data_IF_655398571187
#
_entry.id   IF_655398571187
#
_cell.length_a   1.000
_cell.length_b   1.000
_cell.length_c   1.000
_cell.angle_alpha   90.00
_cell.angle_beta   90.00
_cell.angle_gamma   90.00
#
_symmetry.space_group_name_H-M   'P 1'
#
loop_
_entity.id
_entity.type
_entity.pdbx_description
1 polymer ?
#
# COMPACT_ATOMS: atom_id res chain seq x y z
N UNK A 1 5.20 23.11 -35.43
CA UNK A 1 4.11 21.64 -35.47
C UNK A 1 4.85 20.91 -34.51
N UNK A 2 4.59 20.47 -33.71
CA UNK A 2 5.29 19.62 -32.69
C UNK A 2 3.93 18.61 -32.52
N UNK A 3 4.71 17.55 -32.83
CA UNK A 3 3.45 15.79 -32.72
C UNK A 3 3.75 15.34 -31.38
N UNK A 4 2.42 15.20 -30.43
CA UNK A 4 2.72 15.03 -29.31
C UNK A 4 2.56 13.23 -29.30
N UNK A 5 3.57 12.34 -29.32
CA UNK A 5 3.41 10.61 -29.26
C UNK A 5 2.91 10.32 -27.91
N UNK A 6 1.17 10.27 -28.21
CA UNK A 6 1.09 9.37 -27.19
C UNK A 6 1.52 8.06 -27.48
N UNK A 7 1.65 8.13 -26.53
CA UNK A 7 1.78 6.21 -26.14
C UNK A 7 0.59 5.54 -25.46
N UNK A 8 0.52 4.78 -27.03
CA UNK A 8 -1.06 3.88 -26.45
C UNK A 8 -0.34 2.78 -25.74
N UNK A 9 -0.88 1.76 -24.18
CA UNK A 9 -0.64 1.06 -23.91
C UNK A 9 -1.27 0.06 -24.41
N UNK A 10 -0.08 -0.75 -24.84
CA UNK A 10 -0.07 -2.38 -25.81
C UNK A 10 -1.53 -3.04 -25.04
N UNK A 11 -2.52 -3.67 -25.62
CA UNK A 11 -3.44 -4.29 -25.29
C UNK A 11 -2.40 -5.71 -25.15
N UNK A 12 -1.56 -6.37 -25.98
CA UNK A 12 -1.30 -7.41 -25.09
C UNK A 12 -0.03 -7.50 -23.91
N UNK A 13 0.38 -6.61 -23.63
CA UNK A 13 0.91 -6.32 -22.43
C UNK A 13 -0.22 -6.56 -21.17
N UNK A 14 -1.51 -5.95 -21.14
CA UNK A 14 -2.80 -5.82 -20.45
C UNK A 14 -2.92 -7.33 -20.46
N UNK A 15 -3.10 -8.21 -21.61
CA UNK A 15 -3.26 -9.42 -21.92
C UNK A 15 -2.59 -10.21 -20.74
N UNK A 16 -1.17 -10.09 -21.18
CA UNK A 16 0.10 -11.01 -20.20
C UNK A 16 0.18 -11.09 -18.89
N UNK A 17 -0.27 -9.68 -18.92
CA UNK A 17 -0.63 -9.40 -16.76
C UNK A 17 -1.99 -10.09 -15.99
N UNK A 18 -3.31 -10.52 -17.48
CA UNK A 18 -4.42 -11.01 -17.01
C UNK A 18 -4.49 -12.35 -17.08
N UNK A 19 -3.66 -13.04 -17.74
CA UNK A 19 -3.47 -14.16 -17.17
C UNK A 19 -2.48 -14.79 -16.42
N UNK A 20 -1.65 -13.96 -16.03
CA UNK A 20 -0.69 -13.85 -15.17
C UNK A 20 -1.34 -14.01 -13.79
N UNK A 21 -2.27 -13.13 -13.42
CA UNK A 21 -2.57 -12.81 -12.06
C UNK A 21 -4.06 -13.08 -12.72
N UNK A 22 -4.46 -14.70 -12.03
CA UNK A 22 -6.25 -15.09 -11.71
C UNK A 22 -6.74 -14.16 -11.22
N UNK A 23 -7.26 -12.99 -11.57
CA UNK A 23 -8.51 -12.03 -11.05
C UNK A 23 -9.56 -12.42 -9.97
N UNK A 24 -9.98 -13.94 -10.31
CA UNK A 24 -10.78 -14.75 -9.39
C UNK A 24 -10.44 -14.80 -7.92
N UNK A 25 -9.25 -14.53 -7.77
CA UNK A 25 -8.95 -14.60 -6.36
C UNK A 25 -9.63 -13.75 -5.32
N UNK A 26 -10.07 -12.72 -6.55
CA UNK A 26 -10.01 -11.15 -5.48
C UNK A 26 -11.30 -10.63 -5.01
N UNK A 27 -12.29 -11.20 -5.60
CA UNK A 27 -13.65 -11.16 -5.13
C UNK A 27 -14.11 -11.68 -4.21
N UNK A 28 -13.73 -13.09 -3.42
CA UNK A 28 -13.93 -13.64 -2.33
C UNK A 28 -13.59 -12.89 -1.08
N UNK A 29 -12.28 -12.33 -1.13
CA UNK A 29 -11.52 -11.77 0.15
C UNK A 29 -12.36 -10.45 0.30
N UNK A 30 -12.43 -9.44 -1.10
CA UNK A 30 -13.13 -7.96 -0.92
C UNK A 30 -14.26 -7.89 -0.02
N UNK A 31 -15.06 -9.61 -0.16
CA UNK A 31 -16.35 -9.24 0.31
C UNK A 31 -15.86 -9.17 1.88
N UNK A 32 -15.46 -10.16 3.01
CA UNK A 32 -15.01 -9.39 4.78
C UNK A 32 -14.14 -8.38 5.04
N UNK A 33 -13.77 -7.16 3.60
CA UNK A 33 -13.22 -5.91 4.09
C UNK A 33 -14.30 -4.72 4.55
N UNK A 34 -15.80 -5.11 3.80
CA UNK A 34 -16.52 -3.95 4.14
C UNK A 34 -17.09 -3.82 5.57
N UNK A 35 -16.21 -4.73 6.40
CA UNK A 35 -16.96 -5.17 7.73
C UNK A 35 -15.77 -4.56 8.62
N UNK A 36 -14.30 -4.25 8.15
CA UNK A 36 -13.34 -4.56 9.11
C UNK A 36 -12.44 -2.95 8.55
N UNK A 37 -13.20 -1.79 7.63
CA UNK A 37 -12.31 -0.71 6.74
C UNK A 37 -11.76 0.48 8.01
N UNK A 38 -10.41 0.39 8.35
CA UNK A 38 -9.48 1.33 8.62
C UNK A 38 -9.55 2.61 8.25
N UNK A 39 -9.50 3.77 9.30
CA UNK A 39 -10.00 4.77 8.49
C UNK A 39 -8.10 5.57 8.68
N UNK A 40 -8.09 6.10 7.54
CA UNK A 40 -6.84 7.08 7.35
C UNK A 40 -6.07 7.43 8.61
N UNK A 41 -6.65 8.40 8.94
CA UNK A 41 -6.13 9.47 10.44
C UNK A 41 -5.75 8.05 11.39
N UNK A 42 -6.69 7.15 11.62
CA UNK A 42 -6.10 6.31 12.85
C UNK A 42 -4.66 5.41 12.51
N UNK A 43 -4.57 4.81 10.88
CA UNK A 43 -3.64 4.07 10.34
C UNK A 43 -2.49 5.06 10.93
N UNK A 44 -2.23 6.27 10.35
CA UNK A 44 -1.53 7.10 10.86
C UNK A 44 -0.86 7.17 11.77
N UNK A 45 -2.05 7.65 12.74
CA UNK A 45 -1.76 7.93 14.00
C UNK A 45 -0.94 6.50 15.09
N UNK A 46 -1.34 5.29 14.46
CA UNK A 46 -0.71 4.15 14.52
C UNK A 46 0.58 3.84 14.63
N UNK A 47 0.84 3.96 13.30
CA UNK A 47 2.45 3.74 12.65
C UNK A 47 2.89 4.81 12.72
N UNK A 48 2.35 6.14 13.31
CA UNK A 48 3.78 6.82 13.95
C UNK A 48 4.00 6.66 15.85
N UNK A 49 2.68 5.99 16.15
CA UNK A 49 3.10 5.84 17.33
C UNK A 49 4.56 4.39 17.74
N UNK A 50 4.00 3.40 16.51
CA UNK A 50 4.78 1.72 16.49
C UNK A 50 6.32 2.33 16.03
N UNK A 51 6.28 3.49 14.75
CA UNK A 51 7.66 3.60 14.61
C UNK A 51 8.12 4.85 14.60
N UNK A 52 8.16 5.31 16.34
CA UNK A 52 8.39 6.65 16.39
C UNK A 52 8.59 7.96 15.92
N UNK A 53 8.12 7.93 15.18
CA UNK A 53 7.76 9.54 13.73
C UNK A 53 7.06 9.97 14.24
N UNK A 54 7.32 11.37 13.29
CA UNK A 54 6.51 12.97 13.54
C UNK A 54 5.20 12.02 12.29
N UNK A 55 4.04 12.65 12.03
CA UNK A 55 2.97 12.50 11.32
C UNK A 55 3.62 12.67 10.07
N UNK A 56 4.40 13.84 10.03
CA UNK A 56 5.50 14.82 8.93
C UNK A 56 6.04 13.87 7.85
N UNK A 57 6.38 13.05 8.91
CA UNK A 57 7.56 12.18 8.07
C UNK A 57 7.38 10.91 7.09
N UNK A 58 5.48 10.68 6.79
CA UNK A 58 4.48 9.71 6.76
C UNK A 58 4.99 10.39 5.34
N UNK A 59 4.80 11.65 4.71
CA UNK A 59 5.01 12.58 4.11
C UNK A 59 5.67 12.74 2.78
N UNK A 60 7.18 12.74 3.77
CA UNK A 60 8.24 12.84 3.02
C UNK A 60 9.00 12.28 2.34
N UNK A 61 9.17 12.54 1.39
CA UNK A 61 10.27 11.37 0.26
C UNK A 61 11.39 11.87 0.47
N UNK A 62 12.25 10.49 0.84
CA UNK A 62 14.03 10.60 1.05
C UNK A 62 14.40 9.71 -0.09
N UNK A 63 15.43 10.52 -0.80
CA UNK A 63 15.61 9.39 -2.49
C UNK A 63 16.34 9.27 -1.47
N UNK A 64 16.78 7.80 -2.29
CA UNK A 64 17.87 6.75 -1.76
C UNK A 64 17.60 5.71 -0.35
N UNK A 65 16.52 5.72 0.27
CA UNK A 65 16.35 5.97 1.28
C UNK A 65 15.03 5.09 1.49
N UNK A 66 14.81 3.63 2.08
CA UNK A 66 13.55 3.24 1.72
C UNK A 66 12.75 3.96 3.61
N UNK A 67 11.85 4.56 3.12
CA UNK A 67 11.00 5.78 4.24
C UNK A 67 9.37 4.15 4.70
N UNK A 68 9.80 3.47 5.28
CA UNK A 68 9.46 2.28 5.91
C UNK A 68 7.97 2.47 6.61
N UNK A 69 7.99 4.07 7.27
CA UNK A 69 6.96 4.17 8.02
C UNK A 69 5.89 4.15 6.85
N UNK A 70 6.70 5.51 5.97
CA UNK A 70 5.40 5.33 4.97
C UNK A 70 4.77 4.48 3.96
N UNK A 71 5.56 3.74 4.08
CA UNK A 71 5.84 2.49 3.25
C UNK A 71 4.75 1.69 3.63
N UNK A 72 4.85 1.01 5.07
CA UNK A 72 3.61 0.76 5.64
C UNK A 72 2.51 1.37 5.96
N UNK A 73 2.15 2.73 5.87
CA UNK A 73 0.91 2.94 6.02
C UNK A 73 0.78 3.02 4.71
N UNK A 74 0.99 3.25 3.84
CA UNK A 74 0.16 2.75 2.44
C UNK A 74 -0.28 1.41 2.12
N UNK A 75 0.76 0.22 2.71
CA UNK A 75 0.72 -1.10 2.89
C UNK A 75 -1.14 -1.26 3.54
N UNK A 76 -0.91 -1.10 5.06
CA UNK A 76 -1.99 -1.00 6.17
C UNK A 76 -3.03 -0.75 5.34
N UNK A 77 -3.23 0.79 4.59
CA UNK A 77 -4.01 1.27 3.90
C UNK A 77 -4.95 0.19 2.91
N UNK A 78 -3.94 -0.14 1.90
CA UNK A 78 -3.95 -1.54 1.05
C UNK A 78 -4.69 -2.69 1.50
N UNK A 79 -4.32 -3.00 2.73
CA UNK A 79 -4.88 -4.41 3.38
C UNK A 79 -5.92 -3.91 3.82
N UNK A 80 -5.99 -3.08 4.83
CA UNK A 80 -7.42 -3.38 5.51
C UNK A 80 -8.15 -1.87 5.54
N UNK A 81 -8.18 -0.93 4.34
CA UNK A 81 -9.39 -0.10 3.58
C UNK A 81 -10.27 -0.62 2.93
N UNK A 82 -11.06 -0.08 2.43
CA UNK A 82 -11.88 0.09 1.12
C UNK A 82 -11.36 0.98 -0.13
N UNK A 83 -9.92 1.16 0.15
CA UNK A 83 -9.25 2.48 -0.74
C UNK A 83 -8.42 2.15 -2.02
N UNK A 84 -8.99 2.34 -3.46
CA UNK A 84 -7.74 2.00 -4.33
C UNK A 84 -6.63 2.50 -4.22
N UNK A 85 -5.77 1.89 -5.10
CA UNK A 85 -4.39 2.49 -5.06
C UNK A 85 -4.21 4.49 -5.61
N UNK A 86 -5.33 4.64 -5.90
CA UNK A 86 -5.33 6.32 -6.30
C UNK A 86 -5.67 6.82 -5.18
N UNK A 87 -7.19 6.56 -4.42
CA UNK A 87 -7.19 7.59 -3.33
C UNK A 87 -5.90 6.94 -2.20
N UNK A 88 -5.04 6.11 -2.51
CA UNK A 88 -4.45 6.10 -1.40
C UNK A 88 -3.29 6.81 -2.13
N UNK A 89 -2.89 7.05 -3.17
CA UNK A 89 -2.09 7.83 -3.54
C UNK A 89 -2.45 9.47 -3.41
N UNK A 90 -3.47 9.73 -3.66
CA UNK A 90 -4.12 11.15 -3.04
C UNK A 90 -3.70 11.85 -1.66
N UNK A 91 -3.76 10.39 -0.62
CA UNK A 91 -3.45 11.14 0.80
C UNK A 91 -1.99 11.45 0.56
N UNK A 92 -1.21 10.49 0.11
CA UNK A 92 0.30 11.12 0.27
C UNK A 92 0.84 11.96 -0.69
N UNK A 93 0.43 12.68 -1.76
CA UNK A 93 0.28 13.37 -3.09
C UNK A 93 1.43 12.59 -3.98
N UNK A 94 0.99 11.49 -3.69
CA UNK A 94 1.71 10.69 -5.21
C UNK A 94 0.39 10.33 -6.25
N UNK A 95 1.32 11.34 -7.60
CA UNK A 95 0.42 11.35 -8.63
C UNK A 95 0.47 9.79 -9.48
N UNK A 96 1.55 9.11 -9.17
CA UNK A 96 1.77 7.84 -10.24
C UNK A 96 1.45 6.39 -9.10
N UNK A 97 0.36 5.68 -9.67
CA UNK A 97 0.37 4.37 -9.21
C UNK A 97 1.28 3.46 -8.85
N UNK A 98 2.04 3.60 -9.73
CA UNK A 98 3.05 2.56 -9.49
C UNK A 98 4.65 3.07 -8.39
N UNK A 99 3.97 4.10 -7.98
CA UNK A 99 4.98 4.28 -6.30
C UNK A 99 3.96 3.97 -5.39
N UNK A 100 2.98 3.92 -5.62
CA UNK A 100 2.21 3.52 -4.48
C UNK A 100 2.10 1.51 -4.57
N UNK A 101 2.46 1.23 -5.90
CA UNK A 101 2.28 -0.22 -6.26
C UNK A 101 3.91 -0.80 -5.64
N UNK A 102 4.75 0.30 -6.09
CA UNK A 102 6.10 -0.40 -5.45
C UNK A 102 6.39 0.18 -4.39
N UNK A 103 5.89 1.54 -3.13
CA UNK A 103 5.67 1.20 -1.83
C UNK A 103 5.04 -0.17 -0.86
N UNK A 104 4.07 -0.59 -1.74
CA UNK A 104 3.05 -2.27 -1.43
C UNK A 104 4.07 -3.00 -1.20
N UNK A 105 4.57 -3.66 -2.31
CA UNK A 105 5.66 -4.57 -2.73
C UNK A 105 6.69 -4.64 -2.35
N UNK A 106 7.45 -3.41 -1.74
CA UNK A 106 8.75 -3.50 -0.80
C UNK A 106 7.93 -3.96 0.37
N UNK A 107 7.04 -3.75 0.60
CA UNK A 107 6.33 -3.92 2.22
C UNK A 107 6.07 -5.09 2.29
N UNK A 108 5.46 -5.84 1.50
CA UNK A 108 5.24 -7.32 1.07
C UNK A 108 6.70 -8.23 1.02
N UNK A 109 7.75 -7.38 0.77
CA UNK A 109 9.15 -8.22 0.17
C UNK A 109 9.74 -8.34 2.05
N UNK A 110 9.84 -6.91 2.65
CA UNK A 110 10.18 -6.76 4.10
C UNK A 110 9.01 -7.85 4.73
N UNK A 111 8.11 -8.22 5.07
CA UNK A 111 7.01 -9.03 5.74
C UNK A 111 7.49 -10.14 5.47
N UNK A 112 8.43 -10.82 4.45
CA UNK A 112 8.71 -12.28 4.60
C UNK A 112 10.37 -12.25 4.81
N UNK A 113 10.92 -11.18 4.93
CA UNK A 113 12.35 -11.33 5.06
C UNK A 113 12.80 -10.57 6.56
N UNK A 114 12.30 -9.88 7.07
CA UNK A 114 12.73 -8.59 8.02
C UNK A 114 11.75 -8.67 9.13
N UNK A 115 12.07 -9.67 10.29
CA UNK A 115 11.07 -9.92 11.43
C UNK A 115 10.82 -8.52 12.28
N UNK A 116 11.65 -7.57 12.14
CA UNK A 116 11.10 -6.49 12.70
C UNK A 116 10.40 -5.63 12.08
N UNK A 117 9.89 -5.63 10.31
CA UNK A 117 8.87 -5.28 9.80
C UNK A 117 7.62 -6.11 10.38
N UNK A 118 7.80 -7.08 9.95
CA UNK A 118 6.93 -8.07 10.63
C UNK A 118 6.27 -7.98 12.24
N UNK A 119 7.33 -7.74 12.83
CA UNK A 119 6.90 -7.01 14.22
C UNK A 119 6.29 -5.42 14.50
N UNK A 120 6.47 -5.20 13.38
CA UNK A 120 5.84 -3.15 12.91
C UNK A 120 4.87 -3.67 12.53
N UNK A 121 4.50 -4.29 12.05
CA UNK A 121 2.96 -4.52 11.25
C UNK A 121 2.49 -5.21 12.13
N UNK A 122 2.49 -6.04 13.12
CA UNK A 122 1.46 -6.79 13.97
C UNK A 122 1.08 -5.66 15.19
N UNK A 123 2.26 -4.92 15.46
CA UNK A 123 1.97 -3.91 16.53
C UNK A 123 0.68 -2.88 15.82
N UNK A 124 1.20 -2.65 14.22
CA UNK A 124 -0.09 -1.46 13.86
C UNK A 124 -1.33 -2.22 13.92
N UNK A 125 -1.33 -3.52 13.70
CA UNK A 125 -2.42 -4.35 13.39
C UNK A 125 -3.27 -4.32 14.90
N UNK A 126 -2.84 -4.26 15.74
CA UNK A 126 -3.01 -4.63 17.29
C UNK A 126 -3.42 -3.53 17.60
N UNK A 127 -3.61 -2.41 17.39
CA UNK A 127 -3.33 -1.09 17.46
C UNK A 127 -4.66 -0.42 17.16
N UNK A 128 -4.82 -1.28 15.89
CA UNK A 128 -6.19 -0.71 15.25
C UNK A 128 -7.35 -1.64 15.23
N UNK A 129 -7.10 -2.61 15.77
CA UNK A 129 -8.15 -4.21 16.07
C UNK A 129 -7.86 -4.54 15.07
N UNK A 130 -7.61 -5.06 14.27
CA UNK A 130 -7.72 -5.75 12.73
C UNK A 130 -6.26 -7.02 13.28
N UNK A 131 -7.86 -8.06 12.35
CA UNK A 131 -6.61 -9.55 12.13
C UNK A 131 -5.41 -9.27 10.94
N UNK A 132 -4.13 -9.83 11.30
CA UNK A 132 -3.33 -9.82 10.21
C UNK A 132 -4.04 -10.35 9.01
N UNK A 133 -3.78 -9.64 7.80
CA UNK A 133 -3.54 -10.22 6.83
C UNK A 133 -2.79 -12.23 6.31
N UNK A 134 -3.19 -13.05 6.19
CA UNK A 134 -2.54 -14.13 5.67
C UNK A 134 -1.32 -14.24 4.41
N UNK A 135 -0.29 -13.45 4.81
CA UNK A 135 0.76 -13.21 4.08
C UNK A 135 1.44 -14.55 3.00
#
# INVERSE_FOLDING_TARGET
MVKVVRSAVDSEFIEKIRERFDFSVQDKELSNLQVLSVDEHSVMAAVCAVCHVERDQLFKMQRGVANVPRDLTIYVLRAHSSKTLNEIGSIFNINRYSTVSTAIARIQGSLKQESVVQEMYGKVCQQLKVGQPKI
#
